data_IF_908069258904
#
_entry.id   IF_908069258904
#
_cell.length_a   1.000
_cell.length_b   1.000
_cell.length_c   1.000
_cell.angle_alpha   90.00
_cell.angle_beta   90.00
_cell.angle_gamma   90.00
#
_symmetry.space_group_name_H-M   'P 1'
#
loop_
_entity.id
_entity.type
_entity.pdbx_description
1 polymer ?
#
# COMPACT_ATOMS: atom_id res chain seq x y z
N UNK A 1 -6.28 1.05 9.93
CA UNK A 1 -7.25 0.31 8.35
C UNK A 1 -6.17 0.67 7.20
N UNK A 2 -6.31 -0.71 6.42
CA UNK A 2 -5.09 -0.48 4.98
C UNK A 2 -6.25 0.09 3.73
N UNK A 3 -5.39 1.04 3.15
CA UNK A 3 -5.59 1.48 1.65
C UNK A 3 -4.39 0.18 0.44
N UNK A 4 -5.20 -0.30 -0.66
CA UNK A 4 -4.43 -0.89 -1.23
C UNK A 4 -4.51 0.37 -2.85
N UNK A 5 -3.57 0.76 -3.15
CA UNK A 5 -3.59 1.58 -4.65
C UNK A 5 -2.95 0.24 -5.50
N UNK A 6 -4.02 -0.16 -6.42
CA UNK A 6 -3.42 -1.18 -7.16
C UNK A 6 -4.17 -1.22 -8.86
N UNK A 7 -4.04 -1.26 -9.57
CA UNK A 7 -4.48 -1.75 -11.03
C UNK A 7 -4.89 -3.26 -10.78
N UNK A 8 -4.37 -3.79 -10.16
CA UNK A 8 -4.06 -5.31 -10.30
C UNK A 8 -5.24 -6.08 -9.12
N UNK A 9 -6.47 -6.50 -9.73
CA UNK A 9 -7.45 -6.90 -9.46
C UNK A 9 -6.48 -8.12 -7.97
N UNK A 10 -6.17 -9.29 -9.33
CA UNK A 10 -5.99 -10.19 -8.09
C UNK A 10 -4.90 -10.38 -7.11
N UNK A 11 -3.65 -9.43 -7.70
CA UNK A 11 -3.15 -8.72 -6.09
C UNK A 11 -3.79 -8.57 -4.85
N UNK A 12 -4.92 -7.29 -5.22
CA UNK A 12 -5.80 -6.91 -4.49
C UNK A 12 -6.43 -7.92 -3.81
N UNK A 13 -6.86 -8.64 -4.17
CA UNK A 13 -7.67 -9.86 -3.99
C UNK A 13 -6.50 -10.70 -2.75
N UNK A 14 -5.51 -11.11 -3.27
CA UNK A 14 -4.41 -12.08 -2.72
C UNK A 14 -3.95 -10.99 -1.05
N UNK A 15 -3.76 -9.80 -1.45
CA UNK A 15 -3.43 -9.28 -0.40
C UNK A 15 -4.61 -8.60 1.11
N UNK A 16 -6.03 -8.98 0.57
CA UNK A 16 -7.13 -8.95 1.18
C UNK A 16 -7.31 -9.94 1.93
N UNK A 17 -6.94 -11.13 1.71
CA UNK A 17 -7.33 -12.45 2.14
C UNK A 17 -5.80 -12.44 3.18
N UNK A 18 -4.59 -12.21 3.13
CA UNK A 18 -3.46 -12.23 3.92
C UNK A 18 -3.97 -10.85 5.20
N UNK A 19 -4.92 -9.94 4.48
CA UNK A 19 -4.60 -8.64 6.12
C UNK A 19 -6.73 -9.04 6.52
N UNK A 20 -7.05 -10.00 5.93
CA UNK A 20 -8.45 -10.73 6.35
C UNK A 20 -9.40 -10.19 7.58
N UNK A 21 -8.00 -9.45 8.57
CA UNK A 21 -8.72 -8.68 9.63
C UNK A 21 -8.70 -7.34 10.15
N UNK A 22 -8.72 -6.81 8.97
CA UNK A 22 -8.44 -5.20 9.12
C UNK A 22 -9.30 -4.84 8.06
N UNK A 23 -9.48 -3.81 7.88
CA UNK A 23 -10.71 -3.18 7.32
C UNK A 23 -9.81 -2.66 6.20
N UNK A 24 -9.89 -3.04 5.01
CA UNK A 24 -8.74 -3.14 3.46
C UNK A 24 -9.75 -2.37 2.59
N UNK A 25 -9.46 -1.49 1.86
CA UNK A 25 -10.11 -0.37 1.06
C UNK A 25 -9.08 -0.52 0.14
N UNK A 26 -9.81 -0.71 -1.09
CA UNK A 26 -9.20 -1.06 -2.52
C UNK A 26 -9.30 0.34 -3.25
N UNK A 27 -8.31 0.63 -3.67
CA UNK A 27 -8.13 2.08 -4.49
C UNK A 27 -7.73 2.36 -5.66
N UNK A 28 -8.46 2.71 -6.71
CA UNK A 28 -7.59 2.53 -7.92
C UNK A 28 -7.77 4.18 -8.72
N UNK A 29 -8.00 4.54 -8.27
CA UNK A 29 -8.12 6.96 -8.31
C UNK A 29 -7.78 7.07 -7.31
N UNK A 30 -7.74 8.70 -7.65
CA UNK A 30 -7.66 9.37 -6.31
C UNK A 30 -9.27 10.06 -5.68
N UNK A 31 -10.05 9.93 -6.56
CA UNK A 31 -11.58 10.20 -5.60
C UNK A 31 -11.51 9.42 -4.92
N UNK A 32 -11.54 7.86 -5.32
CA UNK A 32 -11.97 7.00 -3.87
C UNK A 32 -10.61 7.41 -2.39
N UNK A 33 -10.10 8.30 -2.82
CA UNK A 33 -9.62 8.46 -1.40
C UNK A 33 -10.18 9.89 -0.58
N UNK A 34 -10.83 9.39 0.36
CA UNK A 34 -11.46 10.26 1.36
C UNK A 34 -10.26 10.54 2.75
N UNK A 35 -9.57 12.02 2.51
CA UNK A 35 -8.62 12.36 3.72
C UNK A 35 -8.66 12.40 4.69
N UNK A 36 -10.16 12.80 4.76
CA UNK A 36 -10.72 12.46 6.35
C UNK A 36 -10.51 11.33 7.25
N UNK A 37 -11.49 10.48 6.23
CA UNK A 37 -11.57 8.88 6.75
C UNK A 37 -10.43 7.92 6.62
N UNK A 38 -9.63 8.67 5.48
CA UNK A 38 -8.47 7.32 5.64
C UNK A 38 -7.48 7.86 6.29
N UNK A 39 -7.33 8.97 7.20
CA UNK A 39 -5.81 9.82 8.04
C UNK A 39 -5.49 8.59 8.44
N UNK A 40 -3.32 8.74 8.71
CA UNK A 40 -3.22 7.41 9.21
C UNK A 40 -3.39 6.44 8.86
N UNK A 41 -3.90 5.78 7.90
CA UNK A 41 -4.10 4.87 7.42
C UNK A 41 -2.29 4.13 6.79
N UNK A 42 -2.38 2.47 6.92
CA UNK A 42 -1.64 2.07 6.25
C UNK A 42 -1.37 1.45 4.82
N UNK A 43 -0.75 2.31 4.10
CA UNK A 43 -0.79 2.35 2.66
C UNK A 43 0.01 1.45 1.63
N UNK A 44 -0.98 0.08 0.90
CA UNK A 44 -0.12 -0.13 -0.13
C UNK A 44 -0.07 0.08 -1.08
N UNK A 45 1.28 0.22 -2.13
CA UNK A 45 0.99 0.67 -3.02
C UNK A 45 1.79 -0.75 -4.01
N UNK A 46 0.64 -0.93 -5.06
CA UNK A 46 1.41 -1.39 -6.39
C UNK A 46 1.61 -0.46 -7.48
N UNK A 47 2.87 -0.61 -7.92
CA UNK A 47 3.65 0.20 -8.96
C UNK A 47 3.47 -0.68 -10.23
N UNK A 48 3.07 -1.75 -10.58
CA UNK A 48 3.06 -2.43 -11.88
C UNK A 48 1.66 -1.89 -12.52
N UNK A 49 2.39 -0.77 -13.62
CA UNK A 49 1.20 -0.70 -14.31
C UNK A 49 0.59 0.61 -13.84
N UNK A 50 0.86 1.18 -12.61
CA UNK A 50 0.34 1.92 -11.90
C UNK A 50 1.25 2.93 -11.54
N UNK A 51 1.11 4.58 -12.27
CA UNK A 51 1.51 5.67 -12.20
C UNK A 51 1.36 6.17 -10.85
N UNK A 52 1.74 5.91 -9.79
CA UNK A 52 0.85 6.32 -8.59
C UNK A 52 1.92 7.48 -8.15
N UNK A 53 3.40 7.33 -8.56
CA UNK A 53 4.46 8.65 -8.29
C UNK A 53 4.07 9.88 -9.47
N UNK A 54 3.55 9.67 -10.21
CA UNK A 54 3.96 10.82 -11.76
C UNK A 54 2.07 10.97 -11.04
N UNK A 55 1.04 10.96 -10.63
CA UNK A 55 -0.22 11.23 -10.31
C UNK A 55 -0.63 12.31 -9.07
N UNK A 56 -1.82 12.64 -8.98
CA UNK A 56 -2.21 13.64 -8.28
C UNK A 56 -2.41 12.27 -6.94
N UNK A 57 -2.49 10.92 -7.35
CA UNK A 57 -3.03 10.14 -5.65
C UNK A 57 -1.26 10.45 -4.85
N UNK A 58 -0.40 10.80 -5.09
CA UNK A 58 0.77 10.54 -4.68
C UNK A 58 0.85 12.15 -3.38
N UNK A 59 0.07 13.01 -3.98
CA UNK A 59 -0.63 13.93 -2.72
C UNK A 59 -1.42 14.12 -2.38
N UNK A 60 -2.56 13.25 -2.51
CA UNK A 60 -3.32 12.75 -1.68
C UNK A 60 -3.11 12.00 -0.61
N UNK A 61 -1.70 10.87 -0.85
CA UNK A 61 -1.88 9.89 -0.22
C UNK A 61 -0.68 10.54 1.28
N UNK A 62 0.21 11.86 0.63
CA UNK A 62 0.95 12.37 1.52
C UNK A 62 -0.07 13.25 2.32
N UNK A 63 -0.82 13.92 1.78
CA UNK A 63 -1.94 14.41 2.79
C UNK A 63 -2.37 13.36 3.93
N UNK A 64 -3.02 12.01 3.43
CA UNK A 64 -3.28 10.91 4.57
C UNK A 64 -2.32 11.02 5.76
N UNK A 65 -1.52 11.43 5.64
CA UNK A 65 0.00 11.16 6.82
C UNK A 65 0.20 9.80 7.41
N UNK A 66 0.49 8.75 6.59
CA UNK A 66 0.23 7.32 6.60
C UNK A 66 0.69 6.85 7.96
N UNK A 67 0.73 5.92 8.40
CA UNK A 67 1.58 5.55 9.44
C UNK A 67 2.76 5.28 8.70
N UNK A 68 2.38 4.47 7.52
CA UNK A 68 3.78 3.20 6.97
C UNK A 68 3.20 3.11 5.57
N UNK A 69 3.77 2.89 4.72
CA UNK A 69 3.50 2.93 3.08
C UNK A 69 4.56 1.67 2.45
N UNK A 70 3.90 0.76 2.26
CA UNK A 70 4.29 -0.36 1.48
C UNK A 70 4.57 -0.67 0.08
N UNK A 71 5.58 -0.47 -0.65
CA UNK A 71 5.37 -0.14 -2.10
C UNK A 71 6.37 -1.18 -2.93
N UNK A 72 5.27 -1.88 -3.29
CA UNK A 72 5.24 -2.93 -4.26
C UNK A 72 5.76 -2.69 -5.44
N UNK A 73 7.45 -2.81 -6.29
CA UNK A 73 7.46 -2.30 -7.14
C UNK A 73 8.59 -3.82 -7.91
N UNK A 74 8.13 -3.60 -9.41
CA UNK A 74 9.38 -4.41 -10.20
C UNK A 74 10.36 -3.66 -10.58
N UNK A 75 10.66 -2.51 -10.20
CA UNK A 75 11.99 -2.21 -9.99
C UNK A 75 12.33 -1.82 -8.39
N UNK A 76 13.70 -1.21 -8.67
CA UNK A 76 14.21 -1.01 -7.34
C UNK A 76 14.21 1.04 -7.24
N UNK A 77 13.16 1.39 -6.35
CA UNK A 77 13.01 2.55 -5.74
C UNK A 77 13.84 3.06 -4.38
N UNK A 78 14.84 4.06 -4.83
CA UNK A 78 15.64 4.70 -3.83
C UNK A 78 15.34 5.30 -2.67
N UNK A 79 14.19 6.00 -2.95
CA UNK A 79 13.57 6.94 -1.41
C UNK A 79 12.27 8.00 -2.76
N UNK A 80 11.17 7.77 -1.81
CA UNK A 80 10.13 8.53 -1.92
C UNK A 80 8.92 8.88 -0.51
N UNK A 81 8.17 10.05 -1.16
CA UNK A 81 6.98 10.19 0.44
C UNK A 81 8.13 11.02 1.94
N UNK A 82 8.91 11.26 1.25
CA UNK A 82 9.76 11.99 2.84
C UNK A 82 10.26 11.67 3.51
N UNK A 83 9.68 11.92 4.45
CA UNK A 83 9.83 11.23 6.06
C UNK A 83 8.76 10.41 6.39
N UNK A 84 8.19 9.88 5.90
CA UNK A 84 7.05 8.95 5.76
C UNK A 84 7.67 7.15 5.68
N UNK A 85 7.70 6.48 6.87
CA UNK A 85 7.84 5.28 7.10
C UNK A 85 7.71 4.40 5.68
N UNK A 86 8.80 3.99 5.16
CA UNK A 86 8.57 3.39 3.83
C UNK A 86 9.07 1.54 3.41
N UNK A 87 8.52 0.99 3.29
CA UNK A 87 9.16 -0.43 2.91
C UNK A 87 8.81 -0.81 1.96
N UNK A 88 10.11 -1.20 0.65
CA UNK A 88 10.08 -1.89 -0.93
C UNK A 88 10.00 -3.41 -0.95
N UNK A 89 9.16 -3.63 -1.24
CA UNK A 89 8.69 -5.00 -1.75
C UNK A 89 8.81 -5.19 -3.27
N UNK A 90 9.87 -6.23 -3.65
CA UNK A 90 10.16 -6.89 -5.01
C UNK A 90 8.65 -7.23 -5.09
N UNK A 91 7.98 -6.66 -6.41
CA UNK A 91 6.77 -7.36 -7.31
C UNK A 91 6.41 -8.79 -7.76
N UNK A 92 8.27 -9.25 -7.63
CA UNK A 92 7.95 -10.66 -7.74
C UNK A 92 8.19 -11.73 -6.63
N UNK A 93 7.73 -10.75 -5.63
CA UNK A 93 7.58 -11.86 -4.24
C UNK A 93 6.64 -12.92 -4.41
N UNK A 94 6.31 -14.35 -3.62
CA UNK A 94 5.42 -14.62 -3.54
C UNK A 94 4.82 -14.12 -2.48
N UNK A 95 3.19 -14.22 -2.65
CA UNK A 95 2.22 -13.66 -1.85
C UNK A 95 2.57 -14.40 -0.77
N UNK A 96 2.74 -15.93 -0.41
CA UNK A 96 2.71 -16.97 0.77
C UNK A 96 4.41 -16.55 1.30
N UNK A 97 5.23 -15.95 0.47
CA UNK A 97 6.93 -15.04 1.01
C UNK A 97 6.70 -14.30 2.00
N UNK A 98 6.16 -13.17 0.60
CA UNK A 98 5.60 -11.80 1.39
C UNK A 98 4.84 -11.82 3.56
N UNK A 99 3.50 -12.81 3.18
CA UNK A 99 3.21 -13.04 4.40
C UNK A 99 3.64 -13.83 5.23
N UNK A 100 4.93 -14.40 5.77
CA UNK A 100 6.32 -15.01 6.44
C UNK A 100 7.20 -14.31 6.75
N UNK A 101 8.13 -13.37 5.74
CA UNK A 101 8.97 -12.82 5.51
C UNK A 101 9.29 -11.64 6.85
N UNK A 102 7.95 -10.72 7.00
CA UNK A 102 7.82 -9.40 7.34
C UNK A 102 7.02 -9.95 8.53
N UNK A 103 7.31 -9.64 10.26
CA UNK A 103 6.40 -9.33 11.11
C UNK A 103 5.01 -8.49 10.81
N UNK A 104 4.04 -8.86 9.98
CA UNK A 104 3.11 -8.57 10.07
C UNK A 104 2.07 -8.72 11.17
N UNK A 105 2.18 -9.98 11.95
CA UNK A 105 1.41 -10.10 13.18
C UNK A 105 1.86 -9.22 14.15
N UNK A 106 3.03 -7.80 13.97
CA UNK A 106 2.72 -6.69 15.20
C UNK A 106 1.72 -5.47 15.23
N UNK A 107 1.71 -5.94 13.00
CA UNK A 107 0.62 -4.39 13.14
C UNK A 107 -0.85 -4.97 12.78
N UNK A 108 -0.86 -6.04 12.95
CA UNK A 108 -2.20 -7.09 12.30
C UNK A 108 -3.08 -7.04 13.89
N UNK A 109 -2.24 -6.73 14.89
CA UNK A 109 -2.23 -7.02 16.14
C UNK A 109 -2.48 -5.86 16.80
N UNK A 110 -2.66 -4.88 16.25
CA UNK A 110 -2.47 -2.94 17.06
C UNK A 110 -3.65 -2.52 16.58
#
# INVERSE_FOLDING_TARGET
MFLIITRDTMFFTAMKNILSKGNVVHIQNEEEIDVMLHQHAFVIIDTLMNNVFHSNLLTQIERLKPVHVIIFSPFNIKRCLGKVPVTFVPRTITIIDFGRTHQWQLLLCA
#
